data_IF_866743544962
#
_entry.id   IF_866743544962
#
_cell.length_a   1.000
_cell.length_b   1.000
_cell.length_c   1.000
_cell.angle_alpha   90.00
_cell.angle_beta   90.00
_cell.angle_gamma   90.00
#
_symmetry.space_group_name_H-M   'P 1'
#
loop_
_entity.id
_entity.type
_entity.pdbx_description
1 polymer ?
#
# COMPACT_ATOMS: atom_id res chain seq x y z
N UNK A 1 -11.28 -29.27 -21.28
CA UNK A 1 -10.25 -29.18 -20.47
C UNK A 1 -10.17 -27.74 -20.72
N UNK A 2 -10.88 -26.99 -19.28
CA UNK A 2 -11.21 -25.27 -19.38
C UNK A 2 -9.90 -25.35 -18.18
N UNK A 3 -9.11 -24.77 -19.00
CA UNK A 3 -7.81 -23.95 -18.47
C UNK A 3 -8.17 -22.94 -17.82
N UNK A 4 -8.60 -22.38 -16.41
CA UNK A 4 -8.51 -21.22 -15.56
C UNK A 4 -7.45 -20.51 -15.89
N UNK A 5 -7.74 -19.21 -16.11
CA UNK A 5 -6.27 -18.35 -16.23
C UNK A 5 -5.72 -18.21 -15.14
N UNK A 6 -4.40 -18.69 -14.75
CA UNK A 6 -4.01 -18.24 -13.48
C UNK A 6 -3.77 -17.23 -13.42
N UNK A 7 -4.76 -16.24 -12.47
CA UNK A 7 -4.70 -14.93 -11.86
C UNK A 7 -3.76 -15.24 -10.30
N UNK A 8 -3.41 -13.69 -9.84
CA UNK A 8 -3.30 -13.57 -8.81
C UNK A 8 -4.59 -12.90 -7.94
N UNK A 9 -4.80 -13.51 -6.70
CA UNK A 9 -5.29 -12.80 -5.63
C UNK A 9 -4.22 -12.31 -4.36
N UNK A 10 -4.31 -11.53 -4.44
CA UNK A 10 -3.49 -10.73 -2.56
C UNK A 10 -4.38 -9.44 -2.76
N UNK A 11 -4.40 -9.00 -1.04
CA UNK A 11 -4.76 -8.01 -0.53
C UNK A 11 -3.42 -7.25 -0.30
N UNK A 12 -3.64 -5.70 0.04
CA UNK A 12 -2.51 -4.12 1.04
C UNK A 12 -3.68 -3.52 1.39
N UNK A 13 -2.94 -3.73 3.05
CA UNK A 13 -4.24 -2.68 3.87
C UNK A 13 -3.11 -1.72 3.95
N UNK A 14 -3.40 -0.15 3.73
CA UNK A 14 -3.13 1.09 4.22
C UNK A 14 -3.83 1.87 4.77
N UNK A 15 -3.59 2.51 6.04
CA UNK A 15 -3.74 3.39 6.66
C UNK A 15 -3.27 4.64 6.72
N UNK A 16 -3.69 5.97 6.31
CA UNK A 16 -3.65 7.23 6.18
C UNK A 16 -4.12 7.89 7.13
N UNK A 17 -3.50 8.55 8.25
CA UNK A 17 -4.06 9.92 9.05
C UNK A 17 -3.19 10.83 9.12
N UNK A 18 -3.90 11.88 9.23
CA UNK A 18 -3.44 13.32 10.18
C UNK A 18 -2.29 12.69 10.94
N UNK A 19 -0.96 13.35 10.76
CA UNK A 19 0.10 13.09 11.38
C UNK A 19 0.17 14.32 13.07
N UNK A 20 -0.94 15.37 13.09
CA UNK A 20 -1.19 16.39 13.85
C UNK A 20 0.00 17.63 13.67
N UNK A 21 0.74 17.52 12.49
CA UNK A 21 1.87 18.92 12.24
C UNK A 21 1.90 19.22 10.53
N UNK A 22 0.63 18.88 9.94
CA UNK A 22 0.14 19.54 8.75
C UNK A 22 0.49 18.24 7.49
N UNK A 23 0.70 17.33 8.05
CA UNK A 23 1.94 15.98 7.11
C UNK A 23 0.53 14.73 7.08
N UNK A 24 1.00 13.40 6.97
CA UNK A 24 0.07 12.68 6.43
C UNK A 24 1.05 11.47 7.41
N UNK A 25 0.59 10.50 7.93
CA UNK A 25 1.19 9.09 8.80
C UNK A 25 0.47 7.93 8.11
N UNK A 26 1.62 7.38 8.10
CA UNK A 26 1.19 6.04 7.50
C UNK A 26 1.32 4.83 8.48
N UNK A 27 0.73 4.42 9.59
CA UNK A 27 1.14 3.13 10.73
C UNK A 27 0.88 2.26 10.29
N UNK A 28 -0.33 1.78 8.65
CA UNK A 28 -0.43 0.52 8.80
C UNK A 28 0.09 0.52 6.98
N UNK A 29 1.10 -0.67 7.05
CA UNK A 29 1.26 -1.09 5.21
C UNK A 29 1.17 -2.56 5.17
N UNK A 30 0.82 -2.99 4.99
CA UNK A 30 0.75 -4.44 5.00
C UNK A 30 0.28 -5.18 3.65
N UNK A 31 0.74 -6.08 3.17
CA UNK A 31 0.51 -6.82 2.40
C UNK A 31 0.15 -7.98 2.46
N UNK A 32 -0.53 -9.06 1.69
CA UNK A 32 -0.50 -10.39 1.57
C UNK A 32 -0.51 -10.53 0.39
N UNK A 33 0.34 -11.86 0.32
CA UNK A 33 0.54 -12.62 -1.21
C UNK A 33 1.89 -12.25 -1.56
N UNK A 34 1.86 -12.16 -3.21
CA UNK A 34 2.99 -11.42 -3.78
C UNK A 34 3.41 -9.87 -3.38
N UNK A 35 1.83 -9.15 -2.89
CA UNK A 35 2.08 -8.11 -2.23
C UNK A 35 2.93 -7.38 -1.50
N UNK A 36 4.22 -6.59 -1.66
CA UNK A 36 5.08 -6.05 -0.52
C UNK A 36 4.41 -4.25 -0.60
N UNK A 37 4.04 -3.52 0.39
CA UNK A 37 3.71 -2.39 0.43
C UNK A 37 5.17 -0.74 1.04
N UNK A 38 5.57 -0.58 0.10
CA UNK A 38 6.82 0.21 0.56
C UNK A 38 5.74 1.98 0.81
N UNK A 39 6.91 2.51 1.51
CA UNK A 39 6.94 3.92 1.63
C UNK A 39 8.13 4.57 0.73
N UNK A 40 7.42 5.56 0.00
CA UNK A 40 8.23 6.27 -0.81
C UNK A 40 8.16 7.88 -0.55
N UNK A 41 8.85 8.62 -1.26
CA UNK A 41 9.07 10.12 -0.86
C UNK A 41 7.95 10.75 -1.27
N UNK A 42 7.04 11.09 -0.06
CA UNK A 42 6.19 12.16 -0.46
C UNK A 42 6.46 14.00 -0.75
N UNK A 43 5.31 14.54 -0.89
CA UNK A 43 5.47 16.25 -1.14
C UNK A 43 4.57 16.84 -0.42
N UNK A 44 4.76 18.28 0.34
CA UNK A 44 3.94 18.53 1.01
C UNK A 44 3.10 17.97 1.96
N UNK A 45 2.52 17.70 2.17
CA UNK A 45 1.68 17.08 3.35
C UNK A 45 1.16 15.60 2.74
N UNK A 46 1.41 15.05 1.55
CA UNK A 46 1.01 14.05 0.73
C UNK A 46 1.82 12.55 0.90
N UNK A 47 1.22 11.55 1.66
CA UNK A 47 2.43 10.43 2.01
C UNK A 47 1.98 9.59 1.01
N UNK A 48 3.28 8.62 0.17
CA UNK A 48 3.19 7.80 -0.99
C UNK A 48 3.81 6.47 -0.80
N UNK A 49 3.12 5.57 -1.73
CA UNK A 49 3.54 4.09 -1.44
C UNK A 49 3.18 3.83 -2.90
N UNK A 50 4.13 2.63 -2.94
CA UNK A 50 4.31 1.75 -3.71
C UNK A 50 4.20 0.01 -3.93
N UNK A 51 3.00 -0.56 -4.26
CA UNK A 51 2.70 -2.18 -4.33
C UNK A 51 3.89 -2.63 -5.31
N UNK A 52 4.78 -3.47 -4.73
CA UNK A 52 6.23 -3.83 -5.59
C UNK A 52 5.27 -5.34 -5.29
#
# INVERSE_FOLDING_TARGET
MTTTAGGVRASARVLARGDGRGGTALPVLEGEGPLAVRRTRGSGAEARVMLV
#
